data_IF_442882025583
#
_entry.id   IF_442882025583
#
_cell.length_a   1.000
_cell.length_b   1.000
_cell.length_c   1.000
_cell.angle_alpha   90.00
_cell.angle_beta   90.00
_cell.angle_gamma   90.00
#
_symmetry.space_group_name_H-M   'P 1'
#
loop_
_entity.id
_entity.type
_entity.pdbx_description
1 polymer ?
#
# COMPACT_ATOMS: atom_id res chain seq x y z
N UNK A 1 4.36 22.19 10.57
CA UNK A 1 5.21 20.73 10.89
C UNK A 1 5.13 20.08 9.98
N UNK A 2 6.17 19.53 8.83
CA UNK A 2 5.81 18.57 8.02
C UNK A 2 5.84 17.28 8.91
N UNK A 3 4.26 15.82 8.23
CA UNK A 3 4.21 14.97 9.21
C UNK A 3 4.31 13.72 8.06
N UNK A 4 4.89 12.59 9.18
CA UNK A 4 5.21 11.24 7.90
C UNK A 4 4.22 11.03 6.96
N UNK A 5 3.23 11.13 7.51
CA UNK A 5 1.92 10.95 6.29
C UNK A 5 2.41 12.15 4.95
N UNK A 6 2.74 13.49 5.18
CA UNK A 6 2.97 14.22 4.03
C UNK A 6 4.04 13.71 2.84
N UNK A 7 5.27 13.30 3.75
CA UNK A 7 6.13 12.80 3.26
C UNK A 7 6.15 11.63 2.54
N UNK A 8 5.46 10.47 2.84
CA UNK A 8 4.56 9.40 2.14
C UNK A 8 3.61 9.82 1.10
N UNK A 9 2.90 10.34 1.30
CA UNK A 9 2.15 11.05 0.28
C UNK A 9 2.71 11.31 -0.87
N UNK A 10 3.91 12.34 -0.65
CA UNK A 10 4.38 13.31 -1.60
C UNK A 10 5.84 12.25 -2.33
N UNK A 11 6.05 11.28 -1.59
CA UNK A 11 7.06 10.10 -2.32
C UNK A 11 5.91 9.45 -3.29
N UNK A 12 4.62 9.36 -3.04
CA UNK A 12 3.97 8.11 -3.75
C UNK A 12 3.37 8.72 -4.99
N UNK A 13 3.08 9.86 -4.90
CA UNK A 13 2.28 11.44 -5.67
C UNK A 13 3.56 10.83 -7.02
N UNK A 14 4.90 11.24 -6.37
CA UNK A 14 5.99 11.22 -7.24
C UNK A 14 6.51 10.03 -7.61
N UNK A 15 6.20 9.43 -7.30
CA UNK A 15 7.11 7.82 -7.87
C UNK A 15 6.84 7.65 -9.02
N UNK A 16 8.15 7.68 -9.72
CA UNK A 16 7.94 7.38 -11.52
C UNK A 16 8.75 6.07 -11.38
N UNK A 17 8.79 4.79 -12.11
CA UNK A 17 9.96 3.78 -12.55
C UNK A 17 10.19 4.29 -14.01
N UNK A 18 11.58 4.56 -14.10
CA UNK A 18 12.19 5.05 -15.42
C UNK A 18 13.17 3.80 -15.89
N UNK A 19 13.44 3.00 -15.17
CA UNK A 19 14.37 1.34 -15.33
C UNK A 19 14.14 0.60 -16.44
N UNK A 20 14.92 -0.19 -16.77
CA UNK A 20 14.29 -0.98 -18.11
C UNK A 20 13.76 -2.07 -17.28
N UNK A 21 12.66 -3.48 -18.00
CA UNK A 21 12.67 -4.30 -17.42
C UNK A 21 12.79 -5.51 -18.51
N UNK A 22 13.06 -6.59 -18.02
CA UNK A 22 13.33 -7.81 -19.19
C UNK A 22 11.66 -7.78 -20.09
N UNK A 23 11.82 -8.76 -21.40
CA UNK A 23 10.76 -8.80 -22.31
C UNK A 23 9.92 -9.30 -21.53
N UNK A 24 8.51 -9.03 -21.77
CA UNK A 24 7.04 -8.89 -20.94
C UNK A 24 6.98 -9.15 -19.71
N UNK A 25 7.92 -8.07 -18.80
CA UNK A 25 7.31 -7.28 -17.69
C UNK A 25 7.08 -5.81 -17.52
N UNK A 26 6.52 -5.26 -17.04
CA UNK A 26 5.90 -4.15 -16.47
C UNK A 26 5.73 -3.61 -15.28
N UNK A 27 5.91 -2.48 -14.87
CA UNK A 27 5.33 -2.15 -13.70
C UNK A 27 3.93 -1.97 -13.67
N UNK A 28 3.43 -2.00 -12.46
CA UNK A 28 1.84 -1.37 -11.92
C UNK A 28 2.59 -0.35 -10.86
N UNK A 29 2.26 0.97 -11.47
CA UNK A 29 2.27 1.94 -10.70
C UNK A 29 0.39 2.29 -10.56
N UNK A 30 0.21 2.09 -9.16
CA UNK A 30 -1.26 2.20 -8.33
C UNK A 30 -1.35 3.63 -8.34
N UNK A 31 -0.59 4.31 -8.16
CA UNK A 31 -0.81 6.30 -7.74
C UNK A 31 -0.78 6.87 -9.42
N UNK A 32 -1.05 6.37 -10.35
CA UNK A 32 -1.39 6.90 -11.18
C UNK A 32 -2.68 6.32 -12.28
N UNK A 33 -2.41 5.36 -12.54
CA UNK A 33 -3.72 4.16 -12.83
C UNK A 33 -5.01 4.65 -12.32
N UNK A 34 -5.45 4.33 -11.16
CA UNK A 34 -6.52 4.85 -10.48
C UNK A 34 -6.36 5.94 -9.60
N UNK A 35 -7.55 7.00 -9.88
CA UNK A 35 -7.26 8.35 -8.71
C UNK A 35 -7.83 7.83 -7.77
N UNK A 36 -8.59 7.06 -7.19
CA UNK A 36 -8.79 6.56 -6.10
C UNK A 36 -8.15 5.87 -5.02
N UNK A 37 -7.62 5.42 -5.49
CA UNK A 37 -6.02 4.56 -5.16
C UNK A 37 -5.27 6.35 -4.15
N UNK A 38 -4.98 7.22 -4.94
CA UNK A 38 -4.50 8.17 -4.44
C UNK A 38 -5.14 8.74 -3.18
N UNK A 39 -6.78 8.97 -3.28
CA UNK A 39 -7.37 9.34 -1.97
C UNK A 39 -7.76 8.29 -1.22
N UNK A 40 -7.73 6.81 -1.23
CA UNK A 40 -7.67 5.96 -0.16
C UNK A 40 -6.49 5.96 0.45
N UNK A 41 -5.42 5.91 0.18
CA UNK A 41 -3.92 5.87 0.34
C UNK A 41 -3.34 7.22 1.49
N UNK A 42 -4.45 8.45 1.20
CA UNK A 42 -4.12 9.26 1.50
C UNK A 42 -4.45 9.77 2.94
N UNK A 43 -6.10 9.03 2.80
CA UNK A 43 -6.66 9.10 4.01
C UNK A 43 -6.23 7.98 5.34
N UNK A 44 -5.56 6.62 4.73
CA UNK A 44 -4.81 5.96 5.12
C UNK A 44 -3.85 6.80 6.14
N UNK A 45 -2.64 7.30 5.05
CA UNK A 45 -1.74 7.91 5.60
C UNK A 45 -1.67 9.00 6.98
N UNK A 46 -3.11 10.05 6.38
CA UNK A 46 -3.12 10.84 7.38
C UNK A 46 -3.88 10.41 8.47
N UNK A 47 -4.84 9.32 8.98
CA UNK A 47 -5.26 8.44 9.52
C UNK A 47 -4.14 8.06 11.13
N UNK A 48 -3.18 7.35 10.47
CA UNK A 48 -2.34 6.67 11.18
C UNK A 48 -0.81 7.49 11.49
N UNK A 49 -0.88 8.64 10.22
CA UNK A 49 0.99 8.49 10.67
C UNK A 49 0.88 10.14 10.31
N UNK A 50 -0.23 10.80 10.53
CA UNK A 50 -0.09 12.33 11.30
C UNK A 50 0.43 13.48 11.88
N UNK A 51 2.03 12.94 12.20
CA UNK A 51 3.02 13.21 13.19
C UNK A 51 4.32 12.69 12.57
N UNK A 52 5.07 13.16 13.45
CA UNK A 52 6.45 13.12 13.16
C UNK A 52 7.75 12.32 13.84
N UNK A 53 6.35 11.43 14.67
CA UNK A 53 7.59 10.07 16.12
C UNK A 53 7.91 8.97 14.73
N UNK A 54 9.13 8.61 15.55
CA UNK A 54 9.72 7.40 14.99
C UNK A 54 8.96 6.13 14.85
N UNK A 55 8.79 5.31 14.07
CA UNK A 55 8.42 4.07 13.76
C UNK A 55 9.56 2.65 13.83
N UNK A 56 9.33 1.69 14.05
CA UNK A 56 10.00 -0.05 13.65
C UNK A 56 9.60 0.05 12.20
N UNK A 57 10.59 -0.25 11.33
CA UNK A 57 10.82 -0.08 9.72
C UNK A 57 10.52 -1.86 9.57
N UNK A 58 9.13 -2.33 9.11
CA UNK A 58 9.25 -4.05 8.79
C UNK A 58 9.17 -3.07 7.04
N UNK A 59 9.82 -4.39 6.35
CA UNK A 59 10.87 -4.52 5.17
C UNK A 59 10.01 -5.79 4.67
N UNK A 60 8.65 -5.35 3.66
CA UNK A 60 8.46 -6.70 2.33
C UNK A 60 9.59 -6.69 1.53
N UNK A 61 8.66 -7.19 0.27
CA UNK A 61 9.58 -7.78 -0.78
C UNK A 61 9.61 -6.61 -2.08
N UNK A 62 7.75 -6.24 -2.56
CA UNK A 62 7.21 -5.87 -3.45
C UNK A 62 5.85 -5.67 -3.39
N UNK A 63 5.19 -4.81 -3.79
CA UNK A 63 3.45 -4.81 -3.80
C UNK A 63 3.48 -5.74 -4.68
N UNK A 64 1.79 -6.68 -4.35
CA UNK A 64 1.25 -7.19 -5.06
C UNK A 64 0.39 -6.31 -5.79
N UNK A 65 -0.17 -6.84 -7.24
CA UNK A 65 -1.19 -6.55 -7.64
C UNK A 65 -3.30 -6.58 -7.34
N UNK A 66 -3.23 -7.17 -6.14
CA UNK A 66 -4.24 -7.43 -5.34
C UNK A 66 -4.04 -6.59 -4.18
N UNK A 67 -3.26 -6.14 -3.73
CA UNK A 67 -2.99 -5.52 -2.23
C UNK A 67 -2.84 -3.75 -2.69
N UNK A 68 -1.44 -3.71 -2.25
CA UNK A 68 -0.90 -2.44 -2.50
C UNK A 68 -0.80 -2.13 -3.39
N UNK A 69 -1.01 -3.00 -5.01
CA UNK A 69 -1.26 -2.51 -6.15
C UNK A 69 -2.20 -2.11 -6.09
N UNK A 70 -3.20 -2.28 -5.47
CA UNK A 70 -4.59 -1.68 -5.90
C UNK A 70 -5.15 -0.29 -4.81
N UNK A 71 -4.68 -0.36 -3.74
CA UNK A 71 -4.92 0.28 -2.27
C UNK A 71 -4.13 1.38 -2.32
N UNK A 72 -2.33 1.26 -2.50
CA UNK A 72 -1.45 1.94 -1.98
C UNK A 72 -0.81 1.97 -0.91
N UNK A 73 -1.13 0.90 -0.17
CA UNK A 73 -0.98 0.63 1.07
C UNK A 73 -0.26 -0.80 1.49
N UNK A 74 0.80 -0.99 1.97
CA UNK A 74 1.40 -1.73 2.30
C UNK A 74 0.42 -3.09 3.18
N UNK A 75 0.53 -4.69 2.58
CA UNK A 75 -0.02 -5.55 2.67
C UNK A 75 -1.57 -5.14 3.48
N UNK A 76 -2.50 -4.55 3.03
CA UNK A 76 -3.68 -3.88 2.86
C UNK A 76 -4.79 -3.98 1.77
N UNK A 77 -5.14 -5.03 1.50
CA UNK A 77 -6.13 -5.04 0.54
C UNK A 77 -7.71 -4.62 0.64
N UNK A 78 -8.18 -4.39 0.00
CA UNK A 78 -9.71 -3.97 -0.47
C UNK A 78 -10.45 -3.72 1.46
N UNK A 79 -10.21 -4.96 1.17
CA UNK A 79 -11.48 -5.95 2.63
C UNK A 79 -11.20 -5.55 3.48
N UNK A 80 -9.73 -5.65 4.33
CA UNK A 80 -9.12 -5.09 5.39
C UNK A 80 -9.39 -3.76 5.27
N UNK A 81 -8.85 -2.68 4.46
CA UNK A 81 -8.81 -0.79 4.50
C UNK A 81 -10.37 -0.88 5.04
N UNK A 82 -11.40 -1.77 4.47
CA UNK A 82 -12.76 -1.17 4.93
C UNK A 82 -12.64 -1.74 6.34
N UNK A 83 -13.03 -2.96 6.59
CA UNK A 83 -13.04 -3.68 7.62
C UNK A 83 -12.17 -3.76 9.34
N UNK A 84 -10.81 -2.91 8.63
CA UNK A 84 -10.28 -2.81 9.78
C UNK A 84 -9.81 -1.44 9.97
N UNK A 85 -9.49 -1.18 8.83
CA UNK A 85 -9.35 0.92 8.80
C UNK A 85 -10.64 1.64 8.63
N UNK A 86 -11.40 1.42 8.21
CA UNK A 86 -13.10 2.06 8.07
C UNK A 86 -12.97 2.76 6.82
N UNK A 87 -12.04 2.90 5.91
CA UNK A 87 -11.73 3.43 4.80
C UNK A 87 -12.45 2.70 3.31
N UNK A 88 -13.12 3.33 2.61
CA UNK A 88 -13.83 2.27 1.79
C UNK A 88 -13.19 2.83 -0.02
N UNK A 89 -12.61 1.91 -0.41
CA UNK A 89 -12.65 1.59 -2.13
C UNK A 89 -13.63 0.96 -2.89
N UNK A 90 -13.89 1.98 -3.51
CA UNK A 90 -15.66 1.33 -4.64
C UNK A 90 -14.93 1.33 -5.80
N UNK A 91 -14.09 1.14 -6.25
CA UNK A 91 -13.61 0.85 -7.68
C UNK A 91 -12.89 -0.50 -7.84
N UNK A 92 -12.55 -1.01 -6.74
CA UNK A 92 -12.41 -2.62 -7.04
C UNK A 92 -12.64 -3.00 -5.20
N UNK A 93 -12.79 -4.70 -5.55
CA UNK A 93 -12.93 -5.41 -4.66
C UNK A 93 -12.05 -6.68 -4.86
N UNK A 94 -10.72 -6.89 -3.83
CA UNK A 94 -9.74 -7.66 -3.33
C UNK A 94 -9.35 -8.46 -2.16
N UNK A 95 -8.82 -9.60 -2.56
CA UNK A 95 -8.62 -10.32 -1.87
C UNK A 95 -7.25 -10.66 -1.61
N UNK A 96 -6.28 -10.54 -0.59
CA UNK A 96 -5.06 -10.94 -0.20
C UNK A 96 -4.74 -11.40 0.92
N UNK A 97 -4.17 -13.16 1.01
CA UNK A 97 -4.18 -13.70 1.94
C UNK A 97 -2.75 -13.17 2.61
N UNK A 98 -1.55 -12.65 2.54
CA UNK A 98 -0.69 -11.86 3.42
C UNK A 98 -1.32 -10.70 3.85
N UNK A 99 -2.08 -10.19 3.61
CA UNK A 99 -3.27 -8.90 4.10
C UNK A 99 -3.79 -9.77 5.17
N UNK A 100 -4.66 -10.78 4.81
CA UNK A 100 -5.48 -11.83 6.30
C UNK A 100 -4.37 -11.94 7.60
N UNK A 101 -3.08 -12.61 7.30
CA UNK A 101 -1.89 -12.50 7.90
C UNK A 101 -1.58 -11.54 8.66
N UNK A 102 -1.16 -10.27 8.13
CA UNK A 102 -0.59 -9.45 8.67
C UNK A 102 -1.97 -8.45 9.73
N UNK A 103 -3.10 -8.50 9.55
CA UNK A 103 -3.96 -7.85 10.29
C UNK A 103 -4.85 -8.58 11.37
N UNK A 104 -4.34 -10.23 10.61
CA UNK A 104 -4.65 -11.23 12.10
C UNK A 104 -3.52 -10.93 13.33
N UNK A 105 -2.21 -10.91 12.69
CA UNK A 105 -0.90 -9.98 13.48
C UNK A 105 -1.37 -8.91 14.20
N UNK A 106 -1.67 -7.85 13.40
CA UNK A 106 -1.78 -6.42 13.98
C UNK A 106 -3.16 -6.45 15.03
N UNK A 107 -3.97 -7.31 14.92
CA UNK A 107 -5.49 -7.68 16.19
C UNK A 107 -4.69 -8.15 17.35
N UNK A 108 -3.68 -9.64 16.57
CA UNK A 108 -2.93 -9.58 18.28
C UNK A 108 -1.97 -8.56 18.70
N UNK A 109 -1.39 -7.22 18.54
CA UNK A 109 -0.54 -6.44 18.76
C UNK A 109 -1.07 -5.68 19.32
N UNK A 110 -2.31 -5.17 18.89
CA UNK A 110 -3.31 -4.05 19.65
C UNK A 110 -4.25 -3.59 18.67
N UNK A 111 -3.93 -3.93 17.75
CA UNK A 111 -5.13 -3.27 16.54
C UNK A 111 -4.55 -2.02 15.76
N UNK A 112 -4.91 -1.61 14.66
CA UNK A 112 -4.11 -0.65 13.76
C UNK A 112 -4.14 0.71 14.14
N UNK A 113 -4.31 1.30 14.93
CA UNK A 113 -4.08 2.18 15.73
C UNK A 113 -2.43 2.17 16.80
N UNK A 114 -2.83 1.28 17.32
CA UNK A 114 -1.35 1.05 17.89
C UNK A 114 -0.53 0.49 17.00
N UNK A 115 -0.43 -0.43 16.43
CA UNK A 115 0.26 -0.93 15.54
C UNK A 115 0.37 0.19 14.35
N UNK A 116 -0.08 1.20 14.20
CA UNK A 116 0.64 1.81 12.74
C UNK A 116 1.08 3.16 13.93
N UNK A 117 1.08 3.27 15.17
CA UNK A 117 1.71 4.06 16.24
C UNK A 117 3.41 3.94 16.17
N UNK A 118 3.44 2.40 16.01
CA UNK A 118 4.57 2.07 16.59
C UNK A 118 5.74 1.39 15.30
N UNK A 119 4.60 1.11 14.39
CA UNK A 119 5.15 0.46 13.20
C UNK A 119 5.30 1.12 11.62
N UNK A 120 5.95 0.92 10.57
CA UNK A 120 5.72 1.60 9.44
C UNK A 120 6.22 0.47 8.28
N UNK A 121 5.28 0.05 7.53
CA UNK A 121 5.67 -1.00 6.87
C UNK A 121 5.88 -0.43 5.28
N UNK A 122 7.20 -0.68 4.42
CA UNK A 122 7.15 -0.53 3.09
C UNK A 122 8.13 -1.83 2.47
N UNK A 123 8.15 -1.44 1.17
CA UNK A 123 9.45 -2.54 0.77
C UNK A 123 10.46 -1.53 -0.20
N UNK A 124 11.35 -2.14 -0.41
CA UNK A 124 12.57 -1.96 -1.07
C UNK A 124 12.52 -1.85 -2.77
N UNK A 125 11.36 -2.21 -3.05
CA UNK A 125 10.93 -1.87 -4.52
C UNK A 125 9.29 -1.59 -4.40
N UNK A 126 8.87 -0.32 -4.39
CA UNK A 126 7.43 0.13 -4.17
C UNK A 126 6.32 -0.25 -5.43
N UNK A 127 6.72 -0.76 -6.05
CA UNK A 127 6.04 -0.66 -7.26
C UNK A 127 5.59 -2.41 -7.49
N UNK A 128 4.43 -3.00 -8.02
CA UNK A 128 4.06 -3.88 -8.53
C UNK A 128 4.90 -4.49 -9.94
N UNK A 129 5.21 -5.50 -9.92
CA UNK A 129 5.49 -6.12 -11.57
C UNK A 129 4.93 -6.74 -11.79
N UNK A 130 4.36 -7.01 -13.01
CA UNK A 130 3.61 -8.11 -13.55
C UNK A 130 4.21 -8.74 -15.03
N UNK A 131 3.90 -9.62 -15.36
CA UNK A 131 4.13 -10.34 -16.23
C UNK A 131 3.13 -10.27 -17.55
N UNK A 132 3.24 -9.71 -18.66
CA UNK A 132 2.27 -10.24 -19.55
C UNK A 132 1.86 -11.50 -19.60
N UNK A 133 0.51 -12.01 -19.96
CA UNK A 133 0.01 -12.98 -20.04
C UNK A 133 0.34 -13.04 -21.48
N UNK A 134 0.85 -14.60 -22.19
CA UNK A 134 1.10 -14.87 -23.53
C UNK A 134 -0.43 -14.41 -24.05
N UNK A 135 -1.60 -14.55 -23.92
CA UNK A 135 -2.92 -14.21 -24.22
C UNK A 135 -3.36 -12.63 -23.59
N UNK A 136 -2.85 -11.30 -24.76
CA UNK A 136 -3.44 -10.62 -24.50
C UNK A 136 -4.89 -10.29 -23.78
N UNK A 137 -4.68 -9.82 -22.95
CA UNK A 137 -6.07 -9.47 -21.72
C UNK A 137 -6.14 -7.95 -21.22
#
# INVERSE_FOLDING_TARGET
>A
METFANRVIEFNRNLQYSGNLPEDFQVLNPHLDNPETMKVMQEFYHKYYNDSNQRKFIIGINPSRHGAGVTGVPFTDTKRLESACGIVMKSAHTHEISSVFIYDMIGHYGGVEEFYRDCYINSPFPLAIVRKSKNGG
#
